data_IF_511205699693
#
_entry.id   IF_511205699693
#
_cell.length_a   1.000
_cell.length_b   1.000
_cell.length_c   1.000
_cell.angle_alpha   90.00
_cell.angle_beta   90.00
_cell.angle_gamma   90.00
#
_symmetry.space_group_name_H-M   'P 1'
#
loop_
_entity.id
_entity.type
_entity.pdbx_description
1 polymer ?
#
# COMPACT_ATOMS: atom_id res chain seq x y z
N UNK A 1 -70.30 -7.14 -44.24
CA UNK A 1 -69.25 -7.84 -44.77
C UNK A 1 -67.69 -7.19 -43.98
N UNK A 2 -67.53 -8.43 -43.48
CA UNK A 2 -65.65 -8.17 -43.33
C UNK A 2 -64.85 -7.09 -42.55
N UNK A 3 -63.82 -7.48 -41.34
CA UNK A 3 -63.27 -8.57 -40.97
C UNK A 3 -61.76 -8.14 -39.89
N UNK A 4 -62.02 -9.27 -38.63
CA UNK A 4 -60.52 -8.99 -38.21
C UNK A 4 -60.12 -7.95 -37.48
N UNK A 5 -59.75 -7.45 -35.89
CA UNK A 5 -59.02 -8.86 -35.06
C UNK A 5 -57.58 -8.33 -34.66
N UNK A 6 -57.53 -7.75 -33.42
CA UNK A 6 -56.12 -8.26 -32.58
C UNK A 6 -55.22 -7.59 -33.15
N UNK A 7 -54.39 -6.75 -32.34
CA UNK A 7 -52.59 -6.62 -31.84
C UNK A 7 -52.54 -6.06 -30.74
N UNK A 8 -52.98 -7.02 -29.27
CA UNK A 8 -51.67 -7.03 -28.24
C UNK A 8 -50.76 -5.95 -28.02
N UNK A 9 -50.80 -5.43 -27.07
CA UNK A 9 -49.52 -5.35 -25.96
C UNK A 9 -48.18 -5.61 -26.76
N UNK A 10 -47.70 -4.41 -27.07
CA UNK A 10 -46.13 -4.86 -27.56
C UNK A 10 -45.56 -3.34 -26.70
N UNK A 11 -45.57 -2.94 -26.15
CA UNK A 11 -44.95 -1.23 -25.71
C UNK A 11 -44.06 -1.66 -23.95
N UNK A 12 -44.42 -3.43 -23.67
CA UNK A 12 -43.61 -3.42 -22.10
C UNK A 12 -42.96 -4.28 -22.41
N UNK A 13 -42.28 -4.61 -23.18
CA UNK A 13 -40.83 -5.40 -23.65
C UNK A 13 -39.32 -4.78 -24.35
N UNK A 14 -39.38 -3.33 -23.71
CA UNK A 14 -37.90 -2.92 -24.18
C UNK A 14 -36.97 -2.11 -23.24
N UNK A 15 -37.29 -2.83 -21.43
CA UNK A 15 -36.21 -2.11 -20.95
C UNK A 15 -35.10 -3.27 -19.79
N UNK A 16 -34.52 -4.33 -20.53
CA UNK A 16 -34.17 -5.82 -20.10
C UNK A 16 -33.00 -5.99 -20.83
N UNK A 17 -31.84 -5.13 -21.41
CA UNK A 17 -30.94 -5.69 -22.01
C UNK A 17 -29.43 -5.03 -21.96
N UNK A 18 -29.90 -3.82 -20.57
CA UNK A 18 -28.42 -3.38 -20.21
C UNK A 18 -28.02 -4.48 -18.96
N UNK A 19 -27.64 -5.15 -19.54
CA UNK A 19 -26.92 -6.85 -18.92
C UNK A 19 -25.48 -5.43 -18.04
N UNK A 20 -26.14 -5.01 -16.91
CA UNK A 20 -24.25 -4.68 -16.18
C UNK A 20 -23.21 -5.65 -16.18
N UNK A 21 -22.19 -5.90 -17.13
CA UNK A 21 -21.31 -6.77 -16.90
C UNK A 21 -20.20 -5.59 -16.21
N UNK A 22 -20.86 -5.84 -14.97
CA UNK A 22 -19.46 -5.59 -13.67
C UNK A 22 -18.22 -6.59 -13.89
N UNK A 23 -17.77 -6.06 -15.00
CA UNK A 23 -16.41 -6.71 -15.42
C UNK A 23 -15.69 -6.69 -13.92
N UNK A 24 -15.28 -7.74 -13.13
CA UNK A 24 -14.39 -8.51 -11.89
C UNK A 24 -13.29 -8.03 -12.89
N UNK A 25 -12.91 -6.45 -12.49
CA UNK A 25 -11.59 -6.82 -12.94
C UNK A 25 -10.75 -7.50 -11.53
N UNK A 26 -10.66 -9.15 -12.50
CA UNK A 26 -9.77 -9.63 -11.61
C UNK A 26 -8.43 -8.97 -11.13
N UNK A 27 -8.21 -8.88 -10.34
CA UNK A 27 -6.58 -8.23 -9.81
C UNK A 27 -5.81 -8.86 -9.76
N UNK A 28 -5.20 -9.19 -10.66
CA UNK A 28 -3.93 -9.70 -10.87
C UNK A 28 -2.94 -9.23 -10.30
N UNK A 29 -2.30 -9.62 -9.38
CA UNK A 29 -1.48 -9.52 -8.36
C UNK A 29 -0.26 -9.28 -8.79
N UNK A 30 0.09 -7.83 -9.69
CA UNK A 30 1.13 -7.22 -10.07
C UNK A 30 1.90 -7.24 -9.13
N UNK A 31 2.90 -8.06 -9.46
CA UNK A 31 4.91 -7.52 -8.94
C UNK A 31 5.43 -6.70 -9.36
N UNK A 32 5.81 -5.98 -8.34
CA UNK A 32 6.42 -4.86 -8.13
C UNK A 32 8.02 -5.14 -8.35
N UNK A 33 8.78 -3.95 -8.89
CA UNK A 33 10.32 -4.60 -8.34
C UNK A 33 10.62 -2.98 -7.87
N UNK A 34 10.21 -2.20 -6.78
CA UNK A 34 10.21 -1.59 -5.84
C UNK A 34 9.22 -0.48 -5.57
N UNK A 35 9.16 -0.89 -3.99
CA UNK A 35 7.93 -0.28 -3.16
C UNK A 35 8.30 0.91 -2.39
N UNK A 36 9.63 1.23 -2.76
CA UNK A 36 10.00 3.12 -2.08
C UNK A 36 9.72 3.84 -3.08
N UNK A 37 9.13 5.25 -2.41
CA UNK A 37 8.93 6.50 -3.43
C UNK A 37 10.61 7.06 -3.56
N UNK A 38 10.73 7.77 -4.48
CA UNK A 38 11.70 8.86 -4.57
C UNK A 38 12.00 9.39 -3.18
N UNK A 39 13.42 9.56 -2.83
CA UNK A 39 13.67 10.18 -1.56
C UNK A 39 14.28 9.33 -0.46
N UNK A 40 14.05 8.04 -0.63
CA UNK A 40 13.92 6.85 0.43
C UNK A 40 15.66 6.40 -0.27
N UNK A 41 16.44 6.31 0.94
CA UNK A 41 17.75 5.73 0.47
C UNK A 41 17.75 4.12 -0.53
N UNK A 42 18.07 4.08 -1.68
CA UNK A 42 18.27 3.01 -2.19
C UNK A 42 19.03 1.89 -1.78
N UNK A 43 19.60 1.83 -0.34
CA UNK A 43 20.24 1.24 0.74
C UNK A 43 19.05 0.51 1.58
N UNK A 44 17.84 1.17 1.63
CA UNK A 44 16.93 0.57 2.39
C UNK A 44 16.69 -0.85 1.70
N UNK A 45 15.91 -2.02 2.40
CA UNK A 45 15.31 -2.97 2.32
C UNK A 45 14.54 -3.72 3.15
N UNK A 46 13.22 -3.81 2.99
CA UNK A 46 12.37 -4.63 4.16
C UNK A 46 13.27 -5.96 4.52
N UNK A 47 13.27 -6.68 5.70
CA UNK A 47 13.91 -7.41 6.16
C UNK A 47 15.64 -6.93 6.51
N UNK A 48 16.12 -5.77 6.56
CA UNK A 48 17.28 -5.43 6.30
C UNK A 48 17.63 -5.14 8.51
N UNK A 49 19.06 -6.23 8.29
CA UNK A 49 19.00 -6.01 10.20
C UNK A 49 18.87 -4.63 10.79
N UNK A 50 18.77 -4.16 11.64
CA UNK A 50 19.26 -3.14 12.61
C UNK A 50 20.72 -2.90 12.91
N UNK A 51 21.47 -3.72 12.46
CA UNK A 51 23.28 -3.50 12.52
C UNK A 51 23.67 -2.79 11.22
N UNK A 52 23.11 -3.49 10.02
CA UNK A 52 23.20 -3.13 9.11
C UNK A 52 22.64 -1.30 8.88
N UNK A 53 21.30 -1.58 9.11
CA UNK A 53 20.87 -0.29 8.78
C UNK A 53 21.66 1.11 9.92
N UNK A 54 22.44 0.57 10.93
CA UNK A 54 23.04 1.70 11.96
C UNK A 54 24.24 1.75 10.84
N UNK A 55 24.85 0.85 10.23
CA UNK A 55 26.03 1.23 9.63
C UNK A 55 25.55 2.19 8.27
N UNK A 56 24.69 1.72 7.53
CA UNK A 56 24.99 2.45 6.35
C UNK A 56 23.73 3.62 5.93
N UNK A 57 23.20 3.87 7.04
CA UNK A 57 21.71 5.05 7.13
C UNK A 57 22.17 5.62 8.00
N UNK A 58 22.94 6.96 7.00
CA UNK A 58 23.00 8.26 7.76
C UNK A 58 22.15 9.30 8.59
N UNK A 59 21.98 9.94 9.34
CA UNK A 59 21.43 10.75 9.92
C UNK A 59 19.90 10.82 10.27
N UNK A 60 19.51 9.15 10.56
CA UNK A 60 18.67 8.65 11.35
C UNK A 60 18.97 8.78 12.76
N UNK A 61 17.95 9.21 13.45
CA UNK A 61 18.15 8.99 15.32
C UNK A 61 17.04 8.29 16.01
N UNK A 62 17.64 7.40 16.35
CA UNK A 62 16.63 6.90 17.75
C UNK A 62 15.88 7.78 18.33
N UNK A 63 14.73 7.27 18.41
CA UNK A 63 13.40 8.17 18.63
C UNK A 63 12.97 7.46 20.24
N UNK A 64 12.59 5.99 19.72
CA UNK A 64 12.12 4.92 20.97
C UNK A 64 12.54 3.85 20.47
N UNK A 65 12.32 2.86 21.71
CA UNK A 65 12.63 2.05 21.64
C UNK A 65 11.85 1.25 22.99
N UNK A 66 10.79 0.54 22.78
CA UNK A 66 9.63 0.00 23.65
C UNK A 66 10.03 -1.83 23.40
N UNK A 67 8.79 -2.21 24.62
CA UNK A 67 9.10 -3.72 24.50
C UNK A 67 8.02 -4.49 23.12
N UNK A 68 7.86 -3.96 22.05
CA UNK A 68 7.39 -3.93 20.50
C UNK A 68 8.03 -3.58 19.40
N UNK A 69 8.92 -2.40 19.87
CA UNK A 69 9.59 -2.25 18.19
C UNK A 69 11.01 -1.24 18.74
N UNK A 70 11.47 -1.23 17.74
CA UNK A 70 12.88 0.01 17.65
C UNK A 70 12.09 0.82 16.93
N UNK A 71 12.08 2.31 16.88
CA UNK A 71 12.41 3.74 16.33
C UNK A 71 13.23 4.72 15.78
N UNK A 72 13.61 4.65 14.58
CA UNK A 72 14.51 5.70 14.05
C UNK A 72 13.75 6.78 13.06
N UNK A 73 14.26 7.84 13.23
CA UNK A 73 13.51 9.07 12.12
C UNK A 73 14.83 9.39 11.71
N UNK A 74 14.41 9.43 10.31
CA UNK A 74 15.24 10.34 9.53
C UNK A 74 14.62 11.61 8.81
N UNK A 75 15.10 12.63 9.51
CA UNK A 75 14.18 13.93 8.94
C UNK A 75 14.80 14.47 7.51
N UNK A 76 14.53 14.54 6.99
CA UNK A 76 14.77 14.96 5.10
C UNK A 76 14.50 16.72 5.11
N UNK A 77 15.73 17.39 4.21
CA UNK A 77 15.49 18.66 4.29
C UNK A 77 15.10 18.88 2.76
N UNK A 78 14.27 17.80 2.34
CA UNK A 78 13.96 18.12 1.09
C UNK A 78 12.20 18.70 1.10
N UNK A 79 12.39 19.41 -0.34
CA UNK A 79 10.41 20.10 -0.37
C UNK A 79 9.25 19.08 0.00
N UNK A 80 9.02 18.16 -0.53
CA UNK A 80 8.79 16.64 -0.67
C UNK A 80 8.35 15.82 0.25
N UNK A 81 9.29 15.63 1.23
CA UNK A 81 9.52 14.60 2.52
C UNK A 81 10.15 15.30 3.17
N UNK A 82 9.11 15.27 4.35
CA UNK A 82 9.66 15.91 5.82
C UNK A 82 10.10 15.02 6.78
N UNK A 83 10.13 13.83 6.63
CA UNK A 83 10.59 12.82 7.51
C UNK A 83 10.33 11.62 7.31
N UNK A 84 11.41 10.25 7.35
CA UNK A 84 11.22 9.00 7.20
C UNK A 84 11.23 8.06 8.88
N UNK A 85 9.97 7.47 9.36
CA UNK A 85 9.96 6.50 10.23
C UNK A 85 10.45 5.20 10.02
N UNK A 86 11.08 4.45 10.70
CA UNK A 86 11.41 3.20 10.11
C UNK A 86 11.40 2.26 11.65
N UNK A 87 10.61 1.17 11.19
CA UNK A 87 10.48 0.82 12.68
C UNK A 87 10.79 -0.98 12.84
N UNK A 88 11.79 -1.62 13.54
CA UNK A 88 12.58 -2.80 13.26
C UNK A 88 11.98 -3.30 14.09
N UNK A 89 11.65 -4.79 14.13
CA UNK A 89 11.37 -5.79 15.22
C UNK A 89 12.30 -5.88 16.63
N UNK A 90 12.02 -6.58 17.26
CA UNK A 90 12.96 -6.44 18.57
C UNK A 90 13.77 -8.10 18.64
N UNK A 91 12.87 -9.12 18.12
CA UNK A 91 13.25 -10.78 17.83
C UNK A 91 14.29 -10.56 16.64
N UNK A 92 14.70 -11.81 16.71
CA UNK A 92 15.67 -11.98 15.99
C UNK A 92 16.78 -11.15 15.73
N UNK A 93 16.77 -10.87 14.34
CA UNK A 93 17.85 -10.02 13.73
C UNK A 93 17.50 -8.44 13.85
N UNK A 94 15.91 -7.97 14.53
CA UNK A 94 15.76 -6.88 14.58
C UNK A 94 15.15 -6.21 13.28
N UNK A 95 14.66 -7.42 12.13
CA UNK A 95 14.39 -6.73 10.82
C UNK A 95 13.46 -5.27 10.79
N UNK A 96 13.79 -4.74 9.59
CA UNK A 96 12.92 -3.28 9.31
C UNK A 96 11.68 -4.41 8.56
N UNK A 97 10.72 -3.86 9.56
CA UNK A 97 9.30 -4.34 8.55
C UNK A 97 8.44 -3.55 8.27
N UNK A 98 8.78 -2.08 8.94
CA UNK A 98 7.67 -0.94 8.14
C UNK A 98 8.24 0.33 8.40
N UNK A 99 7.76 0.94 7.40
CA UNK A 99 8.45 2.56 6.89
C UNK A 99 7.27 3.31 7.02
N UNK A 100 7.30 4.57 7.44
CA UNK A 100 6.39 5.61 7.31
C UNK A 100 6.66 7.07 7.12
N UNK A 101 6.26 7.67 5.42
CA UNK A 101 6.93 8.67 4.90
C UNK A 101 5.99 9.92 5.15
N UNK A 102 6.47 10.59 6.08
CA UNK A 102 5.48 11.82 5.94
C UNK A 102 5.95 13.28 5.09
N UNK A 103 4.91 13.50 4.67
CA UNK A 103 4.81 14.28 3.43
C UNK A 103 4.67 15.73 3.82
N UNK A 104 4.93 16.61 3.07
CA UNK A 104 4.61 18.42 3.62
C UNK A 104 3.19 18.73 3.29
N UNK A 105 2.67 17.74 1.94
CA UNK A 105 1.52 18.04 1.56
C UNK A 105 0.49 16.60 1.85
N UNK A 106 -0.75 16.69 1.92
CA UNK A 106 -2.01 16.13 2.14
C UNK A 106 -2.06 15.27 1.11
N UNK A 107 -1.97 15.85 -0.03
CA UNK A 107 -2.44 14.70 -1.80
C UNK A 107 -0.79 13.86 -2.23
N UNK A 108 -0.28 14.80 -1.67
CA UNK A 108 1.15 13.86 -2.04
C UNK A 108 1.02 12.36 -1.96
N UNK A 109 0.85 11.67 -0.69
CA UNK A 109 0.80 10.26 -0.54
C UNK A 109 -0.16 9.39 -1.31
N UNK A 110 -1.31 9.92 -1.56
CA UNK A 110 -2.26 9.08 -1.96
C UNK A 110 -1.57 8.98 -3.78
N UNK A 111 -1.28 10.01 -4.54
CA UNK A 111 -0.45 10.36 -5.48
C UNK A 111 1.00 9.28 -6.21
N UNK A 112 1.26 9.63 -5.07
CA UNK A 112 2.98 8.69 -4.88
C UNK A 112 2.28 7.02 -4.45
N UNK A 113 1.50 6.93 -3.57
CA UNK A 113 0.63 5.58 -3.89
C UNK A 113 0.11 5.29 -5.39
N UNK A 114 -0.69 5.49 -5.68
CA UNK A 114 -1.16 5.57 -7.28
C UNK A 114 0.09 5.62 -7.98
N UNK A 115 1.10 6.09 -7.89
CA UNK A 115 2.32 5.52 -9.04
C UNK A 115 3.22 4.59 -8.50
N UNK A 116 3.34 4.02 -7.44
CA UNK A 116 3.86 3.15 -6.89
C UNK A 116 3.45 1.62 -7.17
N UNK A 117 1.89 1.59 -6.78
CA UNK A 117 0.93 0.54 -6.52
C UNK A 117 -0.15 0.06 -7.59
N UNK A 118 -0.51 1.23 -8.32
CA UNK A 118 -1.57 1.54 -8.93
C UNK A 118 -2.84 1.95 -8.07
N UNK A 119 -4.12 1.54 -8.69
CA UNK A 119 -5.82 1.68 -7.87
C UNK A 119 -5.15 0.83 -6.72
N UNK A 120 -5.71 1.46 -5.51
CA UNK A 120 -6.36 0.40 -4.15
C UNK A 120 -6.63 -0.92 -4.66
N UNK A 121 -6.71 -1.49 -3.82
CA UNK A 121 -7.15 -3.21 -4.08
C UNK A 121 -7.41 -3.96 -2.86
N UNK A 122 -7.40 -3.23 -2.03
CA UNK A 122 -8.18 -3.87 -0.85
C UNK A 122 -8.97 -2.64 -0.07
N UNK A 123 -9.81 -2.67 0.69
CA UNK A 123 -10.98 -1.66 1.44
C UNK A 123 -10.83 -0.48 0.66
N UNK A 124 -10.56 -0.77 -0.48
CA UNK A 124 -11.18 0.67 -1.63
C UNK A 124 -10.18 1.94 -1.10
N UNK A 125 -9.56 1.67 -0.41
CA UNK A 125 -8.41 2.55 0.02
C UNK A 125 -6.42 2.28 0.55
N UNK A 126 -6.53 1.10 -0.02
CA UNK A 126 -5.55 0.49 0.32
C UNK A 126 -4.94 -0.03 -0.63
N UNK A 127 -3.44 -0.74 -0.35
CA UNK A 127 -2.66 -1.89 -1.62
C UNK A 127 -2.10 -2.82 -0.85
N UNK A 128 -2.59 -4.19 -1.26
CA UNK A 128 -1.71 -5.16 -1.58
C UNK A 128 -1.23 -5.57 -2.21
N UNK A 129 -0.34 -5.44 -2.41
CA UNK A 129 0.85 -6.18 -3.44
C UNK A 129 1.85 -6.74 -3.03
N UNK A 130 2.61 -7.59 -4.15
CA UNK A 130 3.43 -8.31 -4.03
C UNK A 130 5.03 -8.20 -4.10
N UNK A 131 5.95 -8.48 -3.74
CA UNK A 131 7.22 -7.76 -4.49
C UNK A 131 7.93 -9.12 -4.80
N UNK A 132 9.42 -8.97 -5.38
CA UNK A 132 9.60 -10.44 -5.52
C UNK A 132 10.34 -11.29 -3.96
N UNK A 133 10.36 -10.72 -3.36
CA UNK A 133 11.13 -10.83 -2.16
C UNK A 133 9.42 -10.74 -0.53
N UNK A 134 8.78 -10.31 -0.87
CA UNK A 134 7.78 -9.61 0.17
C UNK A 134 6.11 -9.41 -0.14
N UNK A 135 5.41 -9.63 0.39
CA UNK A 135 3.97 -8.62 0.52
C UNK A 135 4.09 -7.45 1.12
N UNK A 136 3.34 -6.76 0.47
CA UNK A 136 3.80 -5.16 1.08
C UNK A 136 1.79 -4.67 0.70
N UNK A 137 1.87 -4.23 2.26
CA UNK A 137 0.60 -3.73 2.35
C UNK A 137 1.07 -2.45 2.87
N UNK A 138 0.00 -1.14 2.01
CA UNK A 138 0.33 -0.03 2.11
C UNK A 138 -0.93 0.96 2.34
N UNK A 139 -1.36 2.05 3.18
CA UNK A 139 -1.82 3.12 3.30
C UNK A 139 -1.58 4.57 3.38
N UNK A 140 -2.54 5.43 3.16
CA UNK A 140 -2.34 6.61 3.68
C UNK A 140 -3.35 7.13 4.99
N UNK A 141 -2.27 8.04 5.82
CA UNK A 141 -2.89 8.20 6.90
C UNK A 141 -2.43 9.63 7.10
N UNK A 142 -3.22 10.73 6.83
CA UNK A 142 -3.42 11.85 6.31
C UNK A 142 -2.07 12.46 5.96
N UNK A 143 -0.69 13.31 6.36
CA UNK A 143 0.23 13.60 5.04
C UNK A 143 1.08 12.47 5.17
N UNK A 144 0.84 10.77 5.86
CA UNK A 144 1.68 10.08 5.52
C UNK A 144 1.82 8.84 4.81
N UNK A 145 1.87 8.08 4.51
CA UNK A 145 1.91 6.69 3.62
C UNK A 145 2.83 5.52 4.44
N UNK A 146 2.18 4.90 4.67
CA UNK A 146 2.64 4.03 5.39
C UNK A 146 2.70 2.49 4.62
N UNK A 147 4.33 1.89 4.49
CA UNK A 147 4.36 0.80 3.30
C UNK A 147 5.00 -0.32 4.75
N UNK A 148 4.17 -1.33 4.69
CA UNK A 148 4.65 -2.52 5.57
C UNK A 148 5.00 -4.15 4.96
N UNK A 149 5.82 -4.34 4.94
CA UNK A 149 6.07 -6.24 4.57
C UNK A 149 5.90 -6.65 5.73
N UNK A 150 5.27 -7.81 5.17
CA UNK A 150 4.66 -9.27 5.50
C UNK A 150 6.19 -9.95 5.93
N UNK A 151 6.43 -9.48 6.77
CA UNK A 151 7.68 -10.50 7.30
C UNK A 151 7.61 -11.45 8.51
N UNK A 152 7.91 -12.91 8.31
CA UNK A 152 7.72 -14.03 9.19
C UNK A 152 7.86 -12.97 10.85
N UNK A 153 6.86 -13.67 11.81
CA UNK A 153 6.80 -13.33 12.87
C UNK A 153 7.32 -11.80 13.92
N UNK A 154 6.99 -10.97 12.76
CA UNK A 154 6.88 -9.19 12.53
C UNK A 154 4.84 -8.84 13.08
N UNK A 155 5.00 -7.78 13.59
CA UNK A 155 4.01 -7.41 13.87
C UNK A 155 2.56 -7.65 12.86
N UNK A 156 2.95 -7.40 11.42
CA UNK A 156 2.06 -7.67 10.22
C UNK A 156 1.87 -9.11 10.13
N UNK A 157 3.21 -9.90 10.28
CA UNK A 157 2.70 -11.38 9.95
C UNK A 157 1.32 -11.50 9.63
N UNK A 158 0.80 -12.00 11.10
CA UNK A 158 -0.95 -12.60 11.08
C UNK A 158 -1.47 -11.65 10.28
N UNK A 159 -1.49 -10.29 9.86
CA UNK A 159 -2.85 -9.40 10.21
C UNK A 159 -2.76 -9.65 7.83
N UNK A 160 -2.10 -9.97 7.42
CA UNK A 160 -2.45 -10.06 5.75
C UNK A 160 -3.50 -10.91 4.97
N UNK A 161 -4.05 -11.87 6.19
CA UNK A 161 -4.93 -13.03 5.41
C UNK A 161 -6.39 -12.74 6.24
N UNK A 162 -6.31 -11.34 7.06
CA UNK A 162 -7.10 -10.74 7.56
C UNK A 162 -7.93 -9.71 6.93
#
# INVERSE_FOLDING_TARGET
MKIKNRFTNYYLYLLLFFSSTSLLAQNQSTIIDNAYPQGVSKEIYYGMPLSEFEQNIEGAELVEENSFRIVFIQKLTTKEIQKIVYYFDLDGEKPLYEIIITYSNLQQPVNIAHSLFGEPNFDQTEWRVHTNEHKIWSWVFKEKLVIVANIPDTEWSSKWNN
#
